data_IF_528887557901
#
_entry.id   IF_528887557901
#
_cell.length_a   1.000
_cell.length_b   1.000
_cell.length_c   1.000
_cell.angle_alpha   90.00
_cell.angle_beta   90.00
_cell.angle_gamma   90.00
#
_symmetry.space_group_name_H-M   'P 1'
#
loop_
_entity.id
_entity.type
_entity.pdbx_description
1 polymer ?
#
# COMPACT_ATOMS: atom_id res chain seq x y z
N UNK A 1 7.72 -70.66 21.86
CA UNK A 1 7.34 -69.72 21.55
C UNK A 1 6.72 -68.38 21.62
N UNK A 2 5.98 -68.30 22.93
CA UNK A 2 5.18 -67.32 23.83
C UNK A 2 6.46 -65.93 23.54
N UNK A 3 7.82 -66.31 23.96
CA UNK A 3 8.61 -65.23 24.37
C UNK A 3 9.20 -64.60 22.62
N UNK A 4 9.46 -65.55 21.71
CA UNK A 4 9.59 -65.22 20.82
C UNK A 4 9.11 -64.08 20.16
N UNK A 5 7.48 -64.37 19.88
CA UNK A 5 6.25 -63.50 19.55
C UNK A 5 6.06 -62.33 20.15
N UNK A 6 6.35 -62.24 21.38
CA UNK A 6 6.35 -60.95 22.37
C UNK A 6 7.35 -59.86 21.87
N UNK A 7 8.65 -60.46 21.62
CA UNK A 7 9.96 -59.63 21.35
C UNK A 7 9.87 -59.71 19.96
N UNK A 8 8.90 -60.20 19.13
CA UNK A 8 8.69 -59.63 17.76
C UNK A 8 7.69 -58.61 17.79
N UNK A 9 6.48 -58.12 18.47
CA UNK A 9 5.57 -57.32 18.93
C UNK A 9 6.40 -56.02 18.95
N UNK A 10 7.26 -56.08 20.23
CA UNK A 10 7.93 -55.28 20.61
C UNK A 10 9.09 -54.26 19.58
N UNK A 11 9.18 -55.16 18.89
CA UNK A 11 10.44 -54.54 17.69
C UNK A 11 9.33 -53.67 17.01
N UNK A 12 8.27 -54.78 16.11
CA UNK A 12 7.46 -53.59 15.67
C UNK A 12 6.91 -52.44 16.03
N UNK A 13 6.64 -52.35 17.45
CA UNK A 13 6.27 -51.29 18.01
C UNK A 13 7.13 -50.21 18.17
N UNK A 14 8.31 -51.04 18.45
CA UNK A 14 9.56 -49.73 18.32
C UNK A 14 10.15 -49.27 17.15
N UNK A 15 9.83 -50.02 16.07
CA UNK A 15 9.90 -49.43 14.63
C UNK A 15 8.63 -48.57 14.41
N UNK A 16 7.27 -48.67 14.83
CA UNK A 16 6.20 -48.09 14.35
C UNK A 16 6.27 -46.41 15.57
N UNK A 17 7.12 -46.42 16.56
CA UNK A 17 7.20 -45.07 16.69
C UNK A 17 8.57 -44.72 16.68
N UNK A 18 9.43 -44.91 16.10
CA UNK A 18 10.63 -44.53 15.43
C UNK A 18 10.49 -43.64 14.12
N UNK A 19 9.46 -44.70 13.19
CA UNK A 19 9.07 -44.37 11.79
C UNK A 19 7.54 -43.10 12.06
N UNK A 20 7.33 -42.88 13.24
CA UNK A 20 6.24 -42.66 13.95
C UNK A 20 6.14 -40.66 14.12
N UNK A 21 6.57 -40.66 14.44
CA UNK A 21 7.47 -39.01 14.60
C UNK A 21 7.27 -38.15 13.37
N UNK A 22 6.28 -37.85 12.92
CA UNK A 22 5.84 -37.02 11.90
C UNK A 22 6.97 -35.50 11.89
N UNK A 23 7.78 -35.96 11.40
CA UNK A 23 9.04 -34.25 11.61
C UNK A 23 8.14 -33.70 11.82
N UNK A 24 8.71 -32.29 12.47
CA UNK A 24 8.23 -31.32 12.58
C UNK A 24 8.36 -30.46 11.41
N UNK A 25 7.28 -29.58 10.91
CA UNK A 25 7.16 -29.21 9.76
C UNK A 25 8.59 -28.10 9.68
N UNK A 26 9.82 -28.22 8.80
CA UNK A 26 10.71 -26.89 8.19
C UNK A 26 9.97 -25.88 8.75
N UNK A 27 10.39 -25.10 9.73
CA UNK A 27 10.42 -23.85 9.80
C UNK A 27 12.00 -23.12 9.43
N UNK A 28 11.11 -21.83 8.72
CA UNK A 28 12.49 -21.16 7.87
C UNK A 28 12.10 -19.63 8.40
N UNK A 29 13.40 -18.86 9.54
CA UNK A 29 12.90 -17.73 10.06
C UNK A 29 13.86 -16.54 9.15
N UNK A 30 13.34 -15.78 8.29
CA UNK A 30 13.95 -15.11 6.52
C UNK A 30 14.60 -13.57 7.87
N UNK A 31 15.75 -13.22 6.91
CA UNK A 31 16.16 -12.16 7.75
C UNK A 31 15.95 -11.46 8.04
N UNK A 32 15.11 -11.19 7.22
CA UNK A 32 13.87 -9.86 8.38
C UNK A 32 12.74 -10.23 9.55
N UNK A 33 13.16 -11.60 10.13
CA UNK A 33 12.31 -12.10 11.73
C UNK A 33 11.09 -12.97 10.86
N UNK A 34 10.52 -13.01 9.88
CA UNK A 34 9.32 -13.74 8.77
C UNK A 34 9.21 -15.19 9.50
N UNK A 35 8.19 -15.73 9.49
CA UNK A 35 8.32 -17.26 9.58
C UNK A 35 7.53 -17.62 8.75
N UNK A 36 8.39 -18.41 7.73
CA UNK A 36 7.66 -19.11 6.96
C UNK A 36 8.12 -21.00 7.05
N UNK A 37 6.51 -21.70 7.36
CA UNK A 37 6.63 -23.21 7.62
C UNK A 37 5.78 -23.93 6.65
N UNK A 38 6.67 -25.04 6.63
CA UNK A 38 6.51 -26.16 5.33
C UNK A 38 4.76 -26.58 5.53
N UNK A 39 3.91 -26.18 4.46
CA UNK A 39 2.79 -26.66 4.78
C UNK A 39 1.67 -25.37 4.77
N UNK A 40 2.23 -23.86 4.79
CA UNK A 40 1.99 -23.21 5.14
C UNK A 40 1.40 -22.59 3.49
N UNK A 41 -0.35 -21.65 4.09
CA UNK A 41 -0.08 -21.34 2.50
C UNK A 41 -0.29 -19.73 2.60
N UNK A 42 1.19 -19.64 1.25
CA UNK A 42 0.91 -18.01 0.95
C UNK A 42 0.51 -17.67 0.05
N UNK A 43 0.04 -16.35 -0.24
CA UNK A 43 -0.65 -15.54 -1.44
C UNK A 43 0.13 -14.80 -2.26
N UNK A 44 0.06 -14.94 -3.25
CA UNK A 44 1.01 -14.21 -3.73
C UNK A 44 0.42 -12.97 -4.49
N UNK A 45 1.44 -11.38 -4.26
CA UNK A 45 1.09 -10.36 -4.40
C UNK A 45 1.35 -9.63 -5.84
N UNK A 46 0.99 -8.17 -6.14
CA UNK A 46 1.45 -8.00 -7.15
C UNK A 46 2.81 -8.48 -8.25
N UNK A 47 2.68 -8.20 -9.37
CA UNK A 47 4.39 -8.34 -9.81
C UNK A 47 4.99 -7.54 -9.86
N UNK A 48 6.25 -7.51 -9.46
CA UNK A 48 7.09 -6.38 -8.77
C UNK A 48 7.60 -5.49 -10.31
N UNK A 49 7.55 -5.94 -10.99
CA UNK A 49 7.72 -5.44 -12.62
C UNK A 49 6.68 -5.33 -13.41
N UNK A 50 6.53 -4.75 -14.55
CA UNK A 50 5.44 -4.73 -15.84
C UNK A 50 5.58 -5.82 -16.69
N UNK A 51 4.42 -7.09 -16.06
CA UNK A 51 4.10 -8.02 -16.95
C UNK A 51 4.87 -9.14 -16.17
N UNK A 52 5.83 -9.25 -15.53
CA UNK A 52 6.31 -10.39 -14.32
C UNK A 52 6.50 -10.43 -13.23
N UNK A 53 6.74 -11.21 -12.62
CA UNK A 53 7.66 -11.76 -11.60
C UNK A 53 9.11 -11.70 -11.92
N UNK A 54 9.89 -11.14 -10.85
CA UNK A 54 10.94 -11.24 -10.73
C UNK A 54 11.70 -12.52 -9.55
N UNK A 55 10.77 -12.48 -9.03
CA UNK A 55 11.62 -13.76 -7.29
C UNK A 55 10.55 -14.57 -7.51
N UNK A 56 9.43 -14.63 -8.17
CA UNK A 56 8.73 -16.33 -8.34
C UNK A 56 8.84 -17.06 -10.14
N UNK A 57 9.97 -17.72 -9.99
CA UNK A 57 10.16 -18.29 -11.06
C UNK A 57 9.92 -19.82 -11.11
N UNK A 58 9.64 -20.07 -12.55
CA UNK A 58 9.42 -21.61 -12.85
C UNK A 58 10.48 -22.16 -13.25
N UNK A 59 10.52 -23.39 -13.29
CA UNK A 59 11.67 -24.23 -14.11
C UNK A 59 11.16 -24.52 -15.05
N UNK A 60 12.50 -24.38 -15.96
CA UNK A 60 11.96 -24.59 -17.26
C UNK A 60 12.90 -25.73 -18.43
N UNK A 61 14.28 -26.11 -17.83
CA UNK A 61 14.88 -26.94 -18.17
C UNK A 61 16.01 -27.19 -17.06
N UNK A 62 16.36 -28.32 -16.99
CA UNK A 62 17.71 -28.91 -16.57
C UNK A 62 18.95 -29.12 -17.48
N UNK A 63 19.76 -28.57 -17.01
CA UNK A 63 21.06 -28.12 -17.38
C UNK A 63 21.93 -29.44 -16.78
N UNK A 64 21.98 -30.77 -18.06
CA UNK A 64 22.57 -31.59 -17.47
C UNK A 64 24.33 -31.73 -17.12
N UNK A 65 25.09 -30.86 -18.23
CA UNK A 65 25.88 -30.66 -18.01
C UNK A 65 26.82 -29.55 -16.27
N UNK A 66 25.80 -28.80 -16.17
CA UNK A 66 26.08 -28.09 -14.78
C UNK A 66 25.03 -29.04 -13.54
N UNK A 67 24.54 -30.01 -13.84
CA UNK A 67 24.22 -30.21 -12.73
C UNK A 67 22.58 -29.85 -12.25
N UNK A 68 22.25 -28.64 -13.09
CA UNK A 68 21.11 -27.70 -12.00
C UNK A 68 20.26 -27.32 -13.23
N UNK A 69 18.58 -27.50 -12.22
CA UNK A 69 17.87 -26.15 -13.23
C UNK A 69 17.50 -25.19 -13.41
N UNK A 70 17.64 -24.82 -14.59
CA UNK A 70 17.20 -23.43 -15.32
C UNK A 70 15.95 -22.76 -15.18
N UNK A 71 15.77 -21.37 -14.55
CA UNK A 71 14.56 -20.64 -14.46
C UNK A 71 14.31 -19.56 -14.55
N UNK A 72 13.09 -19.83 -15.27
CA UNK A 72 11.99 -17.87 -16.37
C UNK A 72 11.71 -17.34 -14.87
N UNK A 73 11.36 -16.20 -15.51
CA UNK A 73 10.40 -15.30 -14.66
C UNK A 73 9.01 -15.73 -15.28
N UNK A 74 8.21 -15.40 -13.91
CA UNK A 74 6.60 -15.86 -14.38
C UNK A 74 6.05 -14.50 -15.22
N UNK A 75 5.87 -14.94 -16.56
CA UNK A 75 4.91 -13.56 -16.64
C UNK A 75 3.37 -13.69 -16.96
N UNK A 76 2.94 -14.94 -16.09
CA UNK A 76 1.60 -14.78 -16.24
C UNK A 76 1.59 -14.42 -14.46
N UNK A 77 -0.13 -13.46 -14.97
CA UNK A 77 -0.72 -13.30 -13.38
C UNK A 77 -1.06 -14.27 -12.27
N UNK A 78 -0.45 -13.95 -11.17
CA UNK A 78 -0.69 -14.56 -10.22
C UNK A 78 -1.15 -14.78 -9.06
N UNK A 79 -1.67 -12.75 -9.08
CA UNK A 79 -2.07 -11.87 -8.05
C UNK A 79 -3.36 -12.70 -7.53
N UNK A 80 -3.39 -12.72 -6.07
CA UNK A 80 -4.12 -13.28 -5.12
C UNK A 80 -4.27 -14.75 -5.00
N UNK A 81 -3.58 -15.24 -6.28
CA UNK A 81 -3.84 -16.67 -5.70
C UNK A 81 -2.70 -17.39 -4.49
N UNK A 82 -3.56 -18.47 -3.95
CA UNK A 82 -2.62 -19.04 -2.63
C UNK A 82 -2.33 -20.62 -3.45
N UNK A 83 -0.95 -20.65 -2.68
CA UNK A 83 0.17 -21.63 -3.09
C UNK A 83 0.39 -22.46 -1.44
N UNK A 84 0.40 -23.85 -0.93
CA UNK A 84 1.42 -24.22 -0.21
C UNK A 84 2.70 -24.38 -0.30
N UNK A 85 3.36 -23.82 0.63
CA UNK A 85 5.17 -23.76 0.86
C UNK A 85 5.48 -25.53 0.58
N UNK A 86 5.50 -26.13 -0.10
CA UNK A 86 5.59 -27.72 0.09
C UNK A 86 7.18 -27.95 0.40
N UNK A 87 7.79 -27.09 0.40
CA UNK A 87 9.59 -27.63 0.54
C UNK A 87 10.00 -25.70 0.74
N UNK A 88 11.14 -26.05 2.05
CA UNK A 88 11.80 -24.90 2.74
C UNK A 88 13.11 -24.96 2.14
N UNK A 89 13.72 -24.80 1.31
CA UNK A 89 15.49 -24.62 1.58
C UNK A 89 15.96 -23.81 1.50
N UNK A 90 17.24 -24.12 2.87
CA UNK A 90 18.02 -23.49 3.20
C UNK A 90 19.89 -23.09 2.44
N UNK A 91 20.05 -22.42 2.54
CA UNK A 91 21.41 -21.68 1.49
C UNK A 91 21.50 -22.63 0.39
N UNK A 92 20.48 -22.62 -0.48
CA UNK A 92 20.46 -23.14 -2.06
C UNK A 92 20.85 -21.70 -3.39
N UNK A 93 21.75 -21.81 -3.65
CA UNK A 93 22.03 -20.87 -4.34
C UNK A 93 21.00 -20.93 -6.19
N UNK A 94 19.39 -21.85 -5.82
CA UNK A 94 19.03 -22.33 -6.71
C UNK A 94 18.73 -20.98 -8.30
N UNK A 95 19.51 -19.70 -8.17
CA UNK A 95 18.70 -18.76 -9.51
C UNK A 95 19.79 -17.88 -10.19
N UNK A 96 21.26 -18.79 -9.81
CA UNK A 96 22.73 -18.28 -10.69
C UNK A 96 22.74 -18.00 -12.23
N UNK A 97 22.57 -17.22 -12.92
CA UNK A 97 23.42 -16.61 -13.84
C UNK A 97 24.35 -15.39 -13.70
N UNK A 98 25.62 -15.35 -13.78
CA UNK A 98 26.39 -14.45 -13.89
C UNK A 98 26.83 -14.08 -12.43
N UNK A 99 28.50 -13.74 -13.00
CA UNK A 99 29.52 -13.43 -11.69
C UNK A 99 29.22 -11.85 -11.26
N UNK A 100 28.84 -11.43 -10.05
CA UNK A 100 29.33 -10.83 -9.27
C UNK A 100 29.38 -10.89 -8.25
N UNK A 101 30.39 -10.92 -7.42
CA UNK A 101 31.15 -10.50 -5.97
C UNK A 101 30.40 -10.40 -4.61
N UNK A 102 31.20 -11.28 -3.40
CA UNK A 102 31.07 -11.77 -2.24
C UNK A 102 30.98 -10.92 -1.39
N UNK A 103 30.49 -11.27 0.11
CA UNK A 103 29.99 -10.13 1.31
C UNK A 103 28.28 -9.96 1.29
N UNK A 104 27.99 -11.01 1.03
CA UNK A 104 26.33 -10.48 2.30
C UNK A 104 26.04 -12.10 3.03
N UNK A 105 26.73 -11.66 4.03
CA UNK A 105 26.56 -12.91 5.04
C UNK A 105 25.06 -13.71 5.17
N UNK A 106 25.24 -14.76 5.43
CA UNK A 106 24.32 -15.93 5.52
C UNK A 106 22.28 -15.17 5.80
N UNK A 107 21.59 -16.09 5.18
CA UNK A 107 20.39 -16.43 5.29
C UNK A 107 19.70 -16.61 4.06
N UNK A 108 20.08 -17.30 2.93
CA UNK A 108 18.64 -17.60 1.85
C UNK A 108 17.88 -18.69 2.16
N UNK A 109 16.45 -18.07 2.04
CA UNK A 109 15.34 -19.20 2.35
C UNK A 109 14.60 -19.11 1.28
N UNK A 110 14.73 -20.11 0.58
CA UNK A 110 13.70 -20.38 -0.39
C UNK A 110 12.99 -21.29 -0.40
N UNK A 111 11.75 -21.16 -1.31
CA UNK A 111 10.47 -21.93 -1.39
C UNK A 111 10.59 -22.76 -2.60
N UNK A 112 9.55 -23.54 -2.16
CA UNK A 112 9.23 -24.36 -3.67
C UNK A 112 7.81 -24.29 -3.22
N UNK A 113 7.17 -23.34 -4.16
CA UNK A 113 4.98 -23.34 -3.57
C UNK A 113 4.88 -24.31 -4.94
N UNK A 114 3.73 -24.51 -4.32
CA UNK A 114 3.01 -25.74 -5.09
C UNK A 114 1.76 -25.63 -4.65
N UNK A 115 0.96 -25.16 -6.10
CA UNK A 115 -0.49 -24.44 -6.09
C UNK A 115 -1.34 -25.53 -6.04
N UNK A 116 -2.43 -25.43 -4.69
CA UNK A 116 -3.20 -26.64 -4.20
C UNK A 116 -4.18 -27.36 -5.61
N UNK A 117 -3.64 -28.64 -5.50
CA UNK A 117 -4.14 -29.20 -7.01
C UNK A 117 -3.81 -29.28 -8.28
N UNK A 118 -2.72 -28.76 -8.32
CA UNK A 118 -2.36 -28.70 -9.51
C UNK A 118 -0.74 -29.05 -9.59
N UNK A 119 -0.33 -29.34 -11.19
CA UNK A 119 1.45 -29.45 -10.92
C UNK A 119 2.33 -28.74 -10.69
N UNK A 120 1.72 -27.51 -11.09
CA UNK A 120 2.28 -26.00 -11.20
C UNK A 120 3.49 -26.15 -9.64
N UNK A 121 4.27 -26.11 -9.71
CA UNK A 121 5.22 -25.72 -8.70
C UNK A 121 6.37 -24.13 -9.48
N UNK A 122 6.38 -23.20 -7.91
CA UNK A 122 7.58 -22.30 -8.24
C UNK A 122 8.36 -22.17 -7.59
N UNK A 123 9.21 -21.77 -7.76
CA UNK A 123 10.72 -21.11 -7.04
C UNK A 123 10.62 -19.86 -6.75
N UNK A 124 10.63 -19.78 -5.25
CA UNK A 124 10.81 -18.46 -5.10
C UNK A 124 11.45 -18.74 -3.46
N UNK A 125 12.19 -16.98 -4.34
CA UNK A 125 13.33 -16.27 -3.08
C UNK A 125 12.11 -15.54 -1.89
N UNK A 126 12.08 -16.09 -0.99
CA UNK A 126 10.89 -15.89 -0.39
C UNK A 126 11.33 -14.41 0.38
N UNK A 127 12.65 -13.69 0.73
CA UNK A 127 12.92 -12.66 1.59
C UNK A 127 12.35 -11.38 0.65
N UNK A 128 13.20 -12.03 -0.78
CA UNK A 128 13.18 -10.61 -2.19
C UNK A 128 11.54 -10.48 -2.83
N UNK A 129 10.91 -11.64 -2.79
CA UNK A 129 9.67 -11.73 -3.28
C UNK A 129 8.81 -10.90 -1.80
N UNK A 130 8.77 -10.99 -0.51
CA UNK A 130 8.66 -10.28 0.56
C UNK A 130 8.89 -8.77 0.89
N UNK A 131 10.15 -8.78 0.37
CA UNK A 131 10.71 -7.20 -0.02
C UNK A 131 10.32 -6.43 -0.94
N UNK A 132 9.90 -6.89 -2.08
CA UNK A 132 8.88 -6.63 -3.39
C UNK A 132 7.38 -6.70 -3.16
N UNK A 133 6.74 -7.46 -2.36
CA UNK A 133 5.23 -6.93 -2.21
C UNK A 133 4.68 -8.31 -3.29
N UNK A 134 5.72 -9.38 -4.19
CA UNK A 134 5.39 -10.27 -4.19
C UNK A 134 4.43 -11.47 -3.86
N UNK A 135 5.15 -11.20 -2.44
CA UNK A 135 4.50 -12.27 -1.18
C UNK A 135 3.32 -11.20 -0.65
N UNK A 136 2.51 -11.79 -0.62
CA UNK A 136 0.91 -10.86 0.74
C UNK A 136 1.71 -11.70 1.89
N UNK A 137 1.98 -10.71 3.53
CA UNK A 137 2.03 -11.25 4.53
C UNK A 137 1.03 -10.97 5.27
N UNK A 138 0.36 -9.99 5.30
CA UNK A 138 -0.77 -9.72 5.97
C UNK A 138 -1.80 -8.89 4.81
N UNK A 139 -3.08 -8.88 5.16
CA UNK A 139 -3.92 -8.35 4.55
C UNK A 139 -4.66 -7.77 5.84
N UNK A 140 -5.36 -6.33 5.52
CA UNK A 140 -6.06 -5.20 6.14
C UNK A 140 -7.51 -6.50 6.56
N UNK A 141 -7.35 -6.94 7.98
CA UNK A 141 -8.75 -7.59 8.54
C UNK A 141 -10.28 -6.49 8.10
N UNK A 142 -10.36 -5.20 8.53
CA UNK A 142 -11.25 -4.62 8.36
C UNK A 142 -10.87 -3.66 7.05
N UNK A 143 -10.17 -4.36 5.78
CA UNK A 143 -10.40 -3.60 4.31
C UNK A 143 -12.12 -2.72 4.27
N UNK A 144 -11.86 -1.70 4.12
CA UNK A 144 -12.99 -0.68 3.89
C UNK A 144 -12.65 0.05 2.45
N UNK A 145 -13.96 -0.17 1.42
CA UNK A 145 -13.75 -0.10 0.46
C UNK A 145 -14.75 1.39 0.14
N UNK A 146 -13.92 2.49 0.32
CA UNK A 146 -14.53 3.77 0.36
C UNK A 146 -13.70 4.62 -1.38
N UNK A 147 -14.77 5.54 -1.56
CA UNK A 147 -14.78 6.18 -2.89
C UNK A 147 -13.09 6.59 -2.68
N UNK A 148 -12.48 6.66 -3.74
CA UNK A 148 -10.97 7.39 -3.94
C UNK A 148 -11.52 8.83 -4.11
N UNK A 149 -11.34 9.98 -3.04
CA UNK A 149 -11.43 11.54 -3.55
C UNK A 149 -10.38 11.87 -4.16
N UNK A 150 -10.92 12.20 -5.40
CA UNK A 150 -10.01 12.74 -7.10
C UNK A 150 -10.35 13.86 -6.74
N UNK A 151 -9.21 14.62 -7.74
CA UNK A 151 -9.24 16.19 -7.77
C UNK A 151 -10.43 16.40 -8.08
N UNK A 152 -11.27 15.98 -9.40
CA UNK A 152 -12.44 16.63 -9.59
C UNK A 152 -13.34 16.73 -8.46
N UNK A 153 -13.61 15.77 -7.40
CA UNK A 153 -14.16 15.43 -6.20
C UNK A 153 -13.55 16.87 -5.72
N UNK A 154 -12.44 16.94 -5.15
CA UNK A 154 -12.33 17.86 -4.36
C UNK A 154 -12.67 19.38 -4.80
N UNK A 155 -12.27 19.84 -5.88
CA UNK A 155 -13.53 20.80 -6.70
C UNK A 155 -15.02 20.99 -6.94
N UNK A 156 -15.65 19.73 -6.89
CA UNK A 156 -16.90 20.09 -6.86
C UNK A 156 -17.48 19.97 -5.26
N UNK A 157 -16.87 19.44 -4.28
CA UNK A 157 -16.93 19.68 -3.20
C UNK A 157 -16.80 21.30 -2.90
N UNK A 158 -15.40 21.66 -2.75
CA UNK A 158 -14.82 23.22 -3.18
C UNK A 158 -16.22 24.07 -3.77
N UNK A 159 -17.03 23.89 -4.58
CA UNK A 159 -17.97 24.89 -5.14
C UNK A 159 -19.60 24.73 -4.57
N UNK A 160 -19.89 23.41 -4.10
CA UNK A 160 -20.57 22.96 -2.80
C UNK A 160 -20.55 23.52 -1.77
N UNK A 161 -19.55 23.96 -1.14
CA UNK A 161 -19.32 24.14 0.04
C UNK A 161 -19.35 26.01 -0.45
N UNK A 162 -18.73 26.34 -1.47
CA UNK A 162 -19.18 27.75 -1.57
C UNK A 162 -20.28 28.23 -2.13
N UNK A 163 -21.47 27.54 -2.19
CA UNK A 163 -22.53 27.76 -3.60
C UNK A 163 -22.05 28.46 -4.12
N UNK A 164 -21.30 27.78 -4.86
CA UNK A 164 -20.69 28.40 -6.35
C UNK A 164 -21.46 28.42 -7.00
N UNK A 165 -21.85 29.49 -8.10
CA UNK A 165 -22.25 29.45 -9.66
C UNK A 165 -21.87 28.94 -10.78
N UNK A 166 -22.34 26.92 -11.11
CA UNK A 166 -21.42 26.62 -11.68
C UNK A 166 -21.20 27.17 -12.94
N UNK A 167 -22.18 28.49 -13.54
CA UNK A 167 -22.02 28.71 -14.75
C UNK A 167 -20.32 29.17 -15.27
N UNK A 168 -19.92 29.61 -13.51
CA UNK A 168 -18.22 30.97 -13.66
C UNK A 168 -17.74 29.84 -13.76
N UNK A 169 -17.73 28.46 -13.96
CA UNK A 169 -16.52 27.08 -13.48
C UNK A 169 -16.91 26.16 -14.93
N UNK A 170 -17.52 26.27 -15.35
CA UNK A 170 -17.66 25.28 -16.10
C UNK A 170 -16.49 25.09 -17.84
N UNK A 171 -16.17 26.80 -17.72
CA UNK A 171 -14.81 26.40 -18.60
C UNK A 171 -13.39 25.88 -17.97
N UNK A 172 -13.24 26.42 -16.76
CA UNK A 172 -12.44 25.16 -15.82
C UNK A 172 -12.61 23.80 -15.35
N UNK A 173 -13.60 23.32 -15.60
CA UNK A 173 -13.75 22.33 -15.53
C UNK A 173 -13.76 21.30 -16.73
N UNK A 174 -14.39 22.01 -17.83
CA UNK A 174 -13.94 21.32 -18.95
C UNK A 174 -12.76 21.59 -19.73
N UNK A 175 -11.84 22.26 -19.16
CA UNK A 175 -10.08 22.19 -19.85
C UNK A 175 -9.76 21.83 -18.66
N UNK A 176 -9.99 21.25 -17.08
CA UNK A 176 -9.66 20.39 -16.13
C UNK A 176 -9.99 19.16 -16.22
N UNK A 177 -10.91 18.46 -16.54
CA UNK A 177 -11.44 17.21 -15.92
C UNK A 177 -12.38 16.46 -17.57
N UNK A 178 -12.12 17.43 -18.67
CA UNK A 178 -12.84 17.15 -19.86
C UNK A 178 -11.75 17.45 -20.67
N UNK A 179 -10.38 17.40 -20.82
CA UNK A 179 -9.16 17.85 -21.40
C UNK A 179 -9.38 17.39 -22.88
N UNK A 180 -9.68 16.22 -23.01
CA UNK A 180 -9.66 15.56 -24.68
C UNK A 180 -11.33 16.42 -25.23
N UNK A 181 -12.00 16.84 -24.64
CA UNK A 181 -13.09 17.29 -25.22
C UNK A 181 -13.10 18.65 -25.52
N UNK A 182 -12.55 19.40 -24.30
CA UNK A 182 -11.84 20.82 -24.58
C UNK A 182 -10.60 20.85 -25.54
N UNK A 183 -9.92 19.94 -26.21
CA UNK A 183 -8.95 20.12 -26.63
C UNK A 183 -9.67 19.75 -28.63
N UNK A 184 -10.20 19.30 -28.56
CA UNK A 184 -11.70 19.16 -30.08
C UNK A 184 -11.98 19.95 -30.36
N UNK A 185 -12.93 20.62 -29.03
CA UNK A 185 -13.67 22.02 -29.39
C UNK A 185 -13.52 23.10 -29.34
N UNK A 186 -12.33 23.52 -28.56
CA UNK A 186 -12.12 24.72 -28.03
C UNK A 186 -11.72 26.12 -29.53
N UNK A 187 -11.60 25.92 -30.83
CA UNK A 187 -11.32 26.36 -32.03
C UNK A 187 -12.33 26.86 -32.73
N UNK A 188 -13.57 25.73 -32.44
CA UNK A 188 -14.89 25.61 -32.93
C UNK A 188 -15.95 26.62 -31.80
N UNK A 189 -16.60 27.97 -32.28
CA UNK A 189 -17.42 28.78 -31.15
C UNK A 189 -18.83 28.03 -31.20
N UNK A 190 -19.03 27.13 -31.80
CA UNK A 190 -20.53 26.41 -31.38
C UNK A 190 -20.14 25.20 -30.79
N UNK A 191 -19.32 24.07 -31.31
CA UNK A 191 -18.84 23.30 -30.79
C UNK A 191 -18.01 23.23 -29.24
N UNK A 192 -17.77 24.32 -28.94
CA UNK A 192 -17.07 24.54 -27.61
C UNK A 192 -18.37 24.83 -26.68
N UNK A 193 -19.28 25.92 -27.30
CA UNK A 193 -20.68 26.43 -26.81
C UNK A 193 -21.24 24.90 -26.42
N UNK A 194 -21.44 23.80 -26.99
CA UNK A 194 -22.01 23.06 -26.69
C UNK A 194 -21.05 22.11 -25.67
N UNK A 195 -20.12 22.24 -26.00
CA UNK A 195 -19.06 21.58 -24.86
C UNK A 195 -19.44 21.87 -23.09
N UNK A 196 -19.44 23.39 -23.63
CA UNK A 196 -19.55 24.34 -21.96
C UNK A 196 -20.99 23.61 -21.25
N UNK A 197 -22.17 23.29 -22.26
CA UNK A 197 -23.07 23.22 -22.06
C UNK A 197 -23.29 21.30 -21.20
N UNK A 198 -22.74 20.51 -21.53
CA UNK A 198 -21.98 18.95 -21.23
C UNK A 198 -21.14 19.57 -19.84
N UNK A 199 -20.23 20.34 -20.10
CA UNK A 199 -19.38 20.13 -18.71
C UNK A 199 -20.44 21.06 -17.75
N UNK A 200 -21.34 22.30 -17.29
CA UNK A 200 -22.12 22.26 -16.65
C UNK A 200 -23.21 21.60 -15.77
N UNK A 201 -23.76 20.70 -17.00
CA UNK A 201 -24.74 19.31 -16.79
C UNK A 201 -23.75 18.83 -16.13
N UNK A 202 -22.17 17.87 -16.69
CA UNK A 202 -21.68 17.03 -15.76
C UNK A 202 -21.48 17.03 -14.40
N UNK A 203 -21.24 18.55 -14.34
CA UNK A 203 -20.85 19.11 -13.25
C UNK A 203 -22.39 19.33 -12.27
N UNK A 204 -23.40 19.47 -12.55
CA UNK A 204 -24.69 20.02 -11.63
C UNK A 204 -25.17 18.52 -11.08
N UNK A 205 -24.89 17.37 -12.05
CA UNK A 205 -25.24 15.75 -11.87
C UNK A 205 -24.40 15.19 -10.61
N UNK A 206 -23.10 15.80 -10.98
CA UNK A 206 -22.00 15.41 -9.83
C UNK A 206 -22.35 15.65 -8.53
N UNK A 207 -22.36 16.97 -8.31
CA UNK A 207 -22.74 17.49 -7.34
C UNK A 207 -23.79 17.48 -6.56
N UNK A 208 -25.04 16.63 -7.26
CA UNK A 208 -26.14 16.57 -6.42
C UNK A 208 -26.01 15.05 -5.84
N UNK A 209 -24.92 14.32 -6.97
CA UNK A 209 -24.80 12.59 -6.11
C UNK A 209 -23.90 12.84 -4.92
N UNK A 210 -23.18 14.19 -4.78
CA UNK A 210 -22.35 14.22 -3.11
C UNK A 210 -23.30 14.28 -1.99
N UNK A 211 -22.84 13.12 -1.25
CA UNK A 211 -23.61 12.27 -0.15
C UNK A 211 -22.70 13.28 0.82
N UNK A 212 -22.78 14.27 1.90
CA UNK A 212 -22.17 15.17 2.73
C UNK A 212 -21.67 13.91 4.03
N UNK A 213 -22.02 12.75 3.88
CA UNK A 213 -21.63 11.57 5.29
C UNK A 213 -20.79 10.66 4.69
N UNK A 214 -20.69 11.17 3.16
CA UNK A 214 -19.49 9.83 2.16
C UNK A 214 -18.45 9.74 3.09
N UNK A 215 -17.62 9.00 3.19
CA UNK A 215 -16.13 8.66 3.52
C UNK A 215 -15.84 8.35 2.20
N UNK A 216 -14.44 9.47 2.38
CA UNK A 216 -13.40 9.23 0.81
C UNK A 216 -12.00 8.75 1.37
N UNK A 217 -11.75 8.24 0.50
CA UNK A 217 -10.24 7.53 0.78
C UNK A 217 -8.99 8.50 -0.20
N UNK A 218 -7.90 9.09 0.71
CA UNK A 218 -6.61 9.33 -0.20
C UNK A 218 -5.48 8.75 0.14
N UNK A 219 -5.00 8.63 -1.07
CA UNK A 219 -3.40 7.65 -0.89
C UNK A 219 -2.68 8.90 -0.75
N UNK A 220 -1.63 8.54 0.17
CA UNK A 220 -0.63 9.12 0.41
C UNK A 220 0.58 8.54 1.18
N UNK A 221 1.69 8.94 1.61
CA UNK A 221 3.10 8.66 2.04
C UNK A 221 3.28 9.41 3.67
N UNK A 222 3.37 8.70 4.34
CA UNK A 222 3.70 9.30 5.54
C UNK A 222 5.46 8.78 5.92
N UNK A 223 6.01 9.37 6.78
CA UNK A 223 7.48 8.75 7.81
C UNK A 223 7.22 8.33 9.16
N UNK A 224 7.53 7.60 9.10
CA UNK A 224 7.12 6.50 11.17
C UNK A 224 8.88 7.35 11.58
N UNK A 225 9.02 7.21 12.72
CA UNK A 225 9.97 7.51 13.58
C UNK A 225 10.54 6.28 14.06
N UNK A 226 11.45 6.47 14.82
CA UNK A 226 11.96 5.40 15.70
C UNK A 226 10.71 4.67 16.45
N UNK A 227 10.91 3.26 16.83
CA UNK A 227 10.28 2.68 17.68
C UNK A 227 10.45 3.15 19.02
N UNK A 228 9.01 3.26 19.69
CA UNK A 228 8.83 3.72 21.19
C UNK A 228 8.40 2.52 22.08
N UNK A 229 9.48 2.07 22.74
CA UNK A 229 9.23 0.92 23.62
C UNK A 229 8.29 1.24 24.83
N UNK A 230 7.97 2.86 25.37
CA UNK A 230 7.02 2.75 26.27
C UNK A 230 5.45 2.85 25.64
N UNK A 231 5.37 3.56 24.58
CA UNK A 231 4.53 3.71 23.94
C UNK A 231 3.84 2.16 23.04
N UNK A 232 4.76 1.46 22.63
CA UNK A 232 4.81 0.22 22.10
C UNK A 232 4.47 0.30 20.46
N UNK A 233 4.89 1.17 19.46
CA UNK A 233 4.60 1.76 18.51
C UNK A 233 5.64 2.97 17.36
N UNK A 234 5.17 3.35 16.65
CA UNK A 234 5.89 4.78 15.70
C UNK A 234 4.90 5.87 15.58
N UNK A 235 5.84 6.97 15.94
CA UNK A 235 5.27 8.47 16.03
C UNK A 235 5.25 8.59 14.13
N UNK A 236 4.42 9.07 13.96
CA UNK A 236 4.13 9.43 12.39
C UNK A 236 4.23 11.05 12.19
N UNK A 237 5.34 10.90 10.79
CA UNK A 237 5.51 12.35 10.84
C UNK A 237 4.94 12.48 9.15
N UNK A 238 4.55 13.60 8.89
CA UNK A 238 4.45 14.53 7.66
C UNK A 238 5.87 14.14 6.54
N UNK A 239 5.49 14.43 5.36
CA UNK A 239 6.72 13.72 4.41
C UNK A 239 6.64 15.43 3.56
N UNK A 240 7.23 16.54 4.69
CA UNK A 240 7.00 17.68 3.67
C UNK A 240 8.72 18.49 4.36
N UNK A 241 9.92 17.50 4.20
CA UNK A 241 11.28 18.03 4.13
C UNK A 241 11.61 18.24 5.71
N UNK A 242 10.78 18.87 6.46
CA UNK A 242 10.66 19.33 7.54
C UNK A 242 10.70 17.96 8.65
N UNK A 243 9.86 17.03 8.73
CA UNK A 243 9.91 16.03 8.95
C UNK A 243 8.96 16.26 10.43
N UNK A 244 7.61 17.43 10.01
CA UNK A 244 6.68 17.39 11.38
C UNK A 244 5.88 16.44 12.02
N UNK A 245 6.24 15.88 13.20
CA UNK A 245 5.40 14.63 13.94
C UNK A 245 3.81 15.49 13.50
N UNK A 246 3.37 14.38 12.99
CA UNK A 246 1.85 14.66 13.29
C UNK A 246 1.24 15.39 14.08
N UNK A 247 1.06 14.56 14.83
CA UNK A 247 0.86 15.05 16.86
C UNK A 247 0.92 16.57 17.05
N UNK A 248 2.26 17.39 16.56
CA UNK A 248 2.63 18.16 16.00
C UNK A 248 1.73 19.10 15.25
N UNK A 249 0.99 18.55 14.41
CA UNK A 249 0.38 19.57 13.03
C UNK A 249 -0.50 20.53 14.21
N UNK A 250 -0.48 21.34 14.82
CA UNK A 250 -1.07 22.08 15.28
C UNK A 250 -2.15 23.45 14.40
N UNK A 251 -3.12 22.64 13.88
CA UNK A 251 -3.78 23.23 12.67
C UNK A 251 -2.66 24.29 12.20
N UNK A 252 -1.14 23.66 11.48
CA UNK A 252 -0.50 24.27 10.73
C UNK A 252 0.28 23.64 9.31
N UNK A 253 -0.57 22.99 9.10
CA UNK A 253 0.00 22.35 7.89
C UNK A 253 -1.03 21.73 6.69
N UNK A 254 -1.90 22.81 6.42
CA UNK A 254 -2.55 22.35 5.41
C UNK A 254 -1.96 21.34 4.42
N UNK A 255 -2.42 19.80 4.09
CA UNK A 255 -2.30 18.78 3.26
C UNK A 255 -2.52 19.45 1.92
N UNK A 256 -1.95 20.27 1.56
CA UNK A 256 -2.16 20.75 0.25
C UNK A 256 -2.03 20.22 -1.00
N UNK A 257 -3.31 19.70 -1.33
CA UNK A 257 -3.35 18.72 -2.42
C UNK A 257 -2.82 19.59 -3.64
N UNK A 258 -2.40 20.40 -3.55
CA UNK A 258 -1.75 21.07 -5.01
C UNK A 258 -1.10 19.82 -5.79
N UNK A 259 -1.49 19.06 -6.56
CA UNK A 259 -0.75 18.61 -7.15
C UNK A 259 -0.74 19.66 -7.96
N UNK A 260 0.67 20.17 -8.47
CA UNK A 260 0.80 21.67 -8.77
C UNK A 260 0.44 21.47 -10.71
N UNK A 261 -0.99 22.55 -10.91
CA UNK A 261 -1.17 22.52 -12.20
C UNK A 261 0.09 23.69 -12.54
N UNK A 262 0.33 23.33 -13.40
CA UNK A 262 1.55 24.20 -13.79
C UNK A 262 1.35 25.84 -13.76
N UNK A 263 2.46 26.27 -13.30
CA UNK A 263 2.58 27.86 -13.13
C UNK A 263 2.69 28.42 -14.53
N UNK A 264 2.66 27.12 -15.53
CA UNK A 264 3.12 27.89 -16.99
C UNK A 264 1.98 28.07 -17.67
N UNK A 265 0.79 27.76 -17.03
CA UNK A 265 -0.52 27.55 -18.20
C UNK A 265 -1.68 28.32 -17.50
N UNK A 266 -1.21 29.33 -16.58
CA UNK A 266 -2.08 30.56 -16.79
C UNK A 266 -2.26 31.00 -17.85
N UNK A 267 -3.22 30.28 -18.96
CA UNK A 267 -3.94 31.26 -20.20
C UNK A 267 -4.75 32.57 -19.16
N UNK A 268 -3.95 34.38 -20.19
CA UNK A 268 -4.80 35.32 -19.12
C UNK A 268 -6.06 35.54 -19.43
N UNK A 269 -6.81 34.20 -19.44
CA UNK A 269 -8.46 34.40 -19.41
C UNK A 269 -9.04 33.43 -18.66
N UNK A 270 -8.07 32.59 -17.91
CA UNK A 270 -8.57 31.28 -17.44
C UNK A 270 -8.25 31.97 -15.97
N UNK A 271 -8.97 31.64 -14.92
CA UNK A 271 -8.68 31.82 -13.51
C UNK A 271 -9.14 30.49 -12.70
N UNK A 272 -7.77 29.93 -12.39
CA UNK A 272 -8.30 28.55 -12.25
C UNK A 272 -8.44 28.76 -10.26
N UNK A 273 -9.05 27.94 -9.50
CA UNK A 273 -9.40 27.51 -8.40
C UNK A 273 -8.33 26.50 -7.77
N UNK A 274 -7.63 27.09 -6.52
CA UNK A 274 -6.74 26.25 -5.48
C UNK A 274 -6.74 25.71 -4.87
N UNK A 275 -7.75 24.50 -4.80
CA UNK A 275 -8.33 23.76 -3.83
C UNK A 275 -7.52 22.99 -3.04
N UNK A 276 -7.64 23.48 -1.61
CA UNK A 276 -6.49 23.08 -0.40
C UNK A 276 -7.54 22.47 0.45
N UNK A 277 -6.74 21.26 1.02
CA UNK A 277 -7.50 20.52 1.85
C UNK A 277 -6.79 20.44 3.43
N UNK A 278 -7.93 20.47 4.55
CA UNK A 278 -7.60 20.82 5.79
C UNK A 278 -7.76 19.08 6.46
N UNK A 279 -7.14 18.45 7.19
CA UNK A 279 -7.38 17.75 8.01
C UNK A 279 -7.70 18.19 9.71
N UNK A 280 -8.70 18.52 9.98
CA UNK A 280 -8.43 19.31 11.61
C UNK A 280 -8.32 18.32 12.36
N UNK A 281 -8.53 16.82 12.44
CA UNK A 281 -8.30 16.16 13.62
C UNK A 281 -7.01 15.30 13.01
N UNK A 282 -6.14 15.26 12.46
CA UNK A 282 -4.72 14.36 11.88
C UNK A 282 -3.98 14.31 12.58
N UNK A 283 -4.21 15.44 13.79
CA UNK A 283 -3.28 15.44 15.35
C UNK A 283 -3.58 13.64 16.07
N UNK A 284 -4.53 13.65 16.10
CA UNK A 284 -5.52 12.30 16.71
C UNK A 284 -4.67 11.12 15.87
N UNK A 285 -4.41 10.97 15.03
CA UNK A 285 -3.45 9.86 14.37
C UNK A 285 -2.14 10.13 14.30
N UNK A 286 -1.26 10.71 15.57
CA UNK A 286 -0.02 10.44 15.17
C UNK A 286 0.97 9.82 15.59
N UNK A 287 0.26 8.74 16.13
CA UNK A 287 1.00 7.19 16.59
C UNK A 287 0.45 5.93 16.16
N UNK A 288 1.27 5.25 15.42
CA UNK A 288 0.79 3.72 15.09
C UNK A 288 1.09 2.89 15.85
N UNK A 289 0.59 2.29 16.94
CA UNK A 289 0.58 1.04 17.46
C UNK A 289 0.93 -0.12 16.80
N UNK A 290 1.66 -0.94 17.02
CA UNK A 290 2.80 -1.96 16.91
C UNK A 290 3.45 -2.53 17.68
N UNK A 291 3.43 -4.03 17.70
CA UNK A 291 4.17 -4.71 18.51
C UNK A 291 5.52 -4.86 18.19
N UNK A 292 6.06 -5.17 19.75
CA UNK A 292 7.46 -5.25 19.20
C UNK A 292 7.89 -6.07 18.25
N UNK A 293 7.90 -7.82 18.12
CA UNK A 293 8.00 -8.37 17.23
C UNK A 293 7.76 -8.10 15.67
N UNK A 294 6.72 -7.53 15.31
CA UNK A 294 6.20 -6.81 14.26
C UNK A 294 7.33 -5.41 13.96
N UNK A 295 7.48 -4.54 14.81
CA UNK A 295 7.95 -3.63 14.48
C UNK A 295 9.90 -4.36 14.42
N UNK A 296 10.57 -4.81 14.75
CA UNK A 296 11.03 -5.37 14.48
C UNK A 296 11.91 -5.84 13.35
N UNK A 297 10.62 -6.79 12.86
CA UNK A 297 10.68 -7.27 11.31
C UNK A 297 10.80 -6.28 10.03
N UNK A 298 9.37 -5.11 10.66
CA UNK A 298 9.71 -4.06 9.91
C UNK A 298 10.76 -3.43 9.50
N UNK A 299 11.20 -3.19 10.71
CA UNK A 299 12.62 -2.86 10.34
C UNK A 299 13.76 -3.20 9.75
N UNK A 300 13.98 -4.16 9.65
CA UNK A 300 14.71 -5.44 9.11
C UNK A 300 14.79 -5.47 8.24
N UNK A 301 13.34 -5.81 7.34
CA UNK A 301 12.80 -5.88 5.76
C UNK A 301 13.56 -4.69 5.40
N UNK A 302 13.35 -3.16 5.74
CA UNK A 302 13.29 -1.81 5.21
C UNK A 302 14.57 -1.69 5.39
N UNK A 303 15.77 -1.81 6.19
CA UNK A 303 17.02 -1.73 6.28
C UNK A 303 17.94 -2.24 4.82
N UNK A 304 18.74 -0.84 4.62
CA UNK A 304 19.90 -1.41 3.10
C UNK A 304 20.89 -2.13 4.05
N UNK A 305 22.08 -2.58 2.87
CA UNK A 305 23.11 -2.96 3.46
C UNK A 305 23.86 -1.89 4.17
N UNK A 306 24.02 -0.76 4.14
CA UNK A 306 24.55 0.30 4.91
C UNK A 306 24.06 0.66 6.54
N UNK A 307 22.77 0.13 6.37
CA UNK A 307 21.89 0.26 7.80
C UNK A 307 21.24 1.28 7.89
N UNK A 308 20.63 1.39 6.81
CA UNK A 308 19.77 2.80 6.79
C UNK A 308 18.55 2.56 7.03
N UNK A 309 17.55 2.81 7.42
CA UNK A 309 16.16 1.76 6.94
C UNK A 309 15.31 3.14 6.68
N UNK A 310 14.20 2.90 5.34
CA UNK A 310 13.47 3.25 4.75
C UNK A 310 12.24 3.18 5.42
N UNK A 311 12.09 4.61 5.86
CA UNK A 311 10.90 5.20 6.84
C UNK A 311 9.44 5.66 6.09
N UNK A 312 9.32 5.69 4.85
CA UNK A 312 7.98 5.58 4.12
C UNK A 312 7.41 4.91 4.09
N UNK A 313 5.69 4.86 4.59
CA UNK A 313 4.90 4.25 4.93
C UNK A 313 3.59 4.64 3.49
N UNK A 314 2.90 3.27 3.27
CA UNK A 314 2.45 3.88 2.52
C UNK A 314 0.78 4.50 2.85
N UNK A 315 0.00 4.93 2.94
CA UNK A 315 -1.45 5.32 4.06
C UNK A 315 -2.13 5.60 2.59
N UNK A 316 -4.02 5.47 3.64
CA UNK A 316 -4.91 5.69 2.95
C UNK A 316 -5.46 6.21 4.09
N UNK A 317 -5.68 7.47 3.92
CA UNK A 317 -6.52 8.74 5.02
C UNK A 317 -7.97 8.57 4.79
N UNK A 318 -8.80 8.15 5.23
CA UNK A 318 -10.46 7.97 5.29
C UNK A 318 -10.59 8.95 5.94
N UNK A 319 -11.89 9.78 5.26
CA UNK A 319 -12.21 11.00 5.99
C UNK A 319 -14.00 11.59 5.03
N UNK A 320 -14.38 12.53 6.00
CA UNK A 320 -15.65 13.14 5.21
C UNK A 320 -15.18 14.52 5.30
N UNK A 321 -15.93 15.28 4.16
CA UNK A 321 -16.13 16.33 4.09
C UNK A 321 -16.91 16.88 5.00
N UNK A 322 -16.52 18.05 5.43
CA UNK A 322 -17.63 19.01 6.91
C UNK A 322 -17.40 20.50 6.79
N UNK A 323 -18.52 20.79 6.95
CA UNK A 323 -18.39 22.81 6.99
C UNK A 323 -17.94 22.83 8.63
N UNK A 324 -16.96 23.65 8.79
CA UNK A 324 -16.91 23.96 9.98
C UNK A 324 -18.05 24.52 10.47
N UNK A 325 -18.16 24.10 11.86
CA UNK A 325 -18.53 25.48 12.73
C UNK A 325 -18.63 26.04 13.77
N UNK A 326 -19.26 27.25 13.88
CA UNK A 326 -18.55 28.17 14.81
C UNK A 326 -17.62 27.78 15.79
N UNK A 327 -17.90 26.91 16.26
CA UNK A 327 -16.96 26.45 17.63
C UNK A 327 -15.56 25.69 16.63
N UNK A 328 -15.73 25.17 15.62
CA UNK A 328 -14.77 24.46 15.34
C UNK A 328 -13.95 25.89 14.93
N UNK A 329 -14.25 26.92 13.78
CA UNK A 329 -13.78 28.19 13.89
C UNK A 329 -13.43 28.68 15.09
N UNK A 330 -14.10 29.05 15.93
CA UNK A 330 -12.84 30.20 17.24
C UNK A 330 -12.25 29.06 18.19
N UNK A 331 -11.87 27.43 17.96
CA UNK A 331 -10.92 27.33 18.41
C UNK A 331 -9.37 26.93 17.33
N UNK A 332 -9.89 27.78 15.83
CA UNK A 332 -8.38 28.20 15.47
C UNK A 332 -7.79 28.96 15.23
N UNK A 333 -6.55 29.17 15.57
CA UNK A 333 -5.99 30.60 15.88
C UNK A 333 -5.85 31.70 14.86
N UNK A 334 -6.43 33.14 15.42
CA UNK A 334 -6.87 33.83 14.54
C UNK A 334 -6.34 34.28 13.53
N UNK A 335 -5.08 34.02 13.99
CA UNK A 335 -3.76 34.34 12.64
C UNK A 335 -4.19 33.74 11.45
N UNK A 336 -4.65 32.61 11.17
CA UNK A 336 -4.51 31.53 10.31
C UNK A 336 -6.01 31.45 9.22
N UNK A 337 -6.76 32.04 9.93
CA UNK A 337 -7.97 32.35 9.15
C UNK A 337 -8.65 33.30 8.51
N UNK A 338 -7.54 33.86 7.85
CA UNK A 338 -7.57 34.91 6.31
C UNK A 338 -7.59 34.38 5.55
N UNK A 339 -6.76 32.82 5.34
CA UNK A 339 -6.39 31.82 4.10
C UNK A 339 -7.66 31.05 4.36
N UNK A 340 -8.32 30.64 4.99
CA UNK A 340 -9.27 29.55 4.83
C UNK A 340 -10.44 29.34 4.13
N UNK A 341 -10.48 30.63 3.37
CA UNK A 341 -12.10 31.23 2.56
C UNK A 341 -11.47 29.69 1.11
N UNK A 342 -9.99 29.38 0.88
CA UNK A 342 -10.13 28.36 0.01
C UNK A 342 -9.74 27.11 -0.02
N UNK A 343 -10.23 26.72 1.18
CA UNK A 343 -10.36 25.49 1.90
C UNK A 343 -11.22 24.66 2.30
N UNK A 344 -11.22 23.28 1.68
CA UNK A 344 -11.64 22.46 2.25
C UNK A 344 -11.64 21.46 3.43
N UNK A 345 -12.23 21.63 4.28
CA UNK A 345 -11.89 21.09 5.75
C UNK A 345 -12.92 19.91 5.62
N UNK A 346 -11.85 18.39 6.32
CA UNK A 346 -12.34 16.86 6.09
C UNK A 346 -12.10 16.95 7.62
N UNK A 347 -13.02 15.76 8.51
CA UNK A 347 -12.51 14.92 9.19
C UNK A 347 -11.89 13.70 8.90
N UNK A 348 -10.93 13.43 9.26
CA UNK A 348 -10.42 12.18 9.68
C UNK A 348 -10.94 11.26 10.24
N UNK A 349 -11.62 9.96 9.48
CA UNK A 349 -11.75 8.63 10.54
C UNK A 349 -11.39 7.48 10.80
N UNK A 350 -10.14 7.13 9.80
CA UNK A 350 -9.19 6.42 9.88
C UNK A 350 -8.10 6.90 9.25
N UNK A 351 -6.74 6.41 9.62
CA UNK A 351 -5.51 6.12 8.05
C UNK A 351 -5.01 4.73 8.72
N UNK A 352 -5.11 4.01 7.26
CA UNK A 352 -4.68 2.75 7.03
C UNK A 352 -3.24 2.79 6.36
N UNK A 353 -2.26 2.16 7.48
CA UNK A 353 -1.01 2.26 6.70
C UNK A 353 -0.18 0.76 6.16
N UNK A 354 0.34 0.67 5.01
CA UNK A 354 0.99 -0.20 4.41
C UNK A 354 2.40 0.07 4.36
N UNK A 355 2.90 -1.57 3.79
CA UNK A 355 4.07 -1.63 3.32
C UNK A 355 4.79 -1.03 2.28
N UNK A 356 3.66 -0.99 1.17
CA UNK A 356 3.70 -0.95 -0.18
C UNK A 356 2.76 -0.08 -0.73
N UNK A 357 2.90 0.43 -2.05
CA UNK A 357 2.49 1.61 -2.86
C UNK A 357 0.87 1.11 -3.40
N UNK A 358 1.00 -0.52 -3.31
CA UNK A 358 -0.47 -0.70 -3.80
C UNK A 358 -1.67 -0.29 -3.09
N UNK A 359 -1.01 -0.47 -1.61
CA UNK A 359 -2.48 -0.24 -0.44
C UNK A 359 -3.26 -0.85 -0.45
N UNK A 360 -3.22 -2.39 -0.46
CA UNK A 360 -3.78 -3.76 -0.65
C UNK A 360 -3.81 -4.21 0.51
N UNK A 361 -2.34 -4.50 0.47
CA UNK A 361 -1.29 -5.79 1.22
C UNK A 361 -0.14 -4.94 2.38
N UNK A 362 0.38 -6.23 3.00
CA UNK A 362 1.20 -6.06 4.13
C UNK A 362 1.13 -4.93 4.52
N UNK A 363 -0.23 -4.66 5.27
CA UNK A 363 -1.04 -3.96 6.32
C UNK A 363 -0.22 -4.17 7.91
N UNK A 364 0.34 -2.65 8.01
CA UNK A 364 0.89 -2.23 9.06
C UNK A 364 -0.07 -2.02 10.45
N UNK A 365 -1.19 -1.67 10.41
CA UNK A 365 -2.07 -1.67 11.70
C UNK A 365 -3.07 -0.31 10.99
N UNK A 366 -4.33 0.00 11.38
CA UNK A 366 -4.74 0.95 11.63
C UNK A 366 -5.30 2.08 12.81
N UNK A 367 -5.02 3.14 12.43
CA UNK A 367 -5.76 3.94 13.24
C UNK A 367 -7.20 4.67 13.20
N UNK A 368 -8.15 4.47 14.39
CA UNK A 368 -8.95 4.69 14.30
C UNK A 368 -9.70 5.95 15.42
N UNK A 369 -10.62 6.41 15.12
CA UNK A 369 -11.21 7.46 16.43
C UNK A 369 -12.57 6.90 16.77
#
# INVERSE_FOLDING_TARGET
MKKILVLMMLAVCVQAEMFGKKAEPAVVVLSDGTKVTEGQIVTIGKMSFPNHYNYIKTAYRYDEQNRRWLYSVVEKDLYGRQYVCRRLHTNTNIFYNDHIIANVVNNVSKATLLLLGSDESYQIDLLEAVRSGEIILSENPDKKNYREFTEELAFLNYLKLKSANLNDYKEEYLYRYMNDLYVKTHDDEFQYGDALKMAAQKMSSQLQSLNPDEVYSYKTVFMVGAYDDENKGFPIYLRDGYRTPVADVAYKERLILSKHIWKGLQREWLNFENVNILFYNISEFGFLKVDKDFAESFIRRRKDDWGTVKRDVYAKINFKVKELTDNDVKNMSKDKLGDLNDVLTCEVVSIEFYDFKDYEYNWLGTITK
#
